data_IF_209433125728
#
_entry.id   IF_209433125728
#
_cell.length_a   1.000
_cell.length_b   1.000
_cell.length_c   1.000
_cell.angle_alpha   90.00
_cell.angle_beta   90.00
_cell.angle_gamma   90.00
#
_symmetry.space_group_name_H-M   'P 1'
#
loop_
_entity.id
_entity.type
_entity.pdbx_description
1 polymer ?
#
# COMPACT_ATOMS: atom_id res chain seq x y z
N UNK A 1 17.18 27.03 -32.63
CA UNK A 1 17.32 25.68 -31.64
C UNK A 1 15.23 25.71 -30.74
N UNK A 2 14.18 24.92 -31.47
CA UNK A 2 13.03 24.78 -31.16
C UNK A 2 12.65 24.05 -29.76
N UNK A 3 12.06 24.91 -28.57
CA UNK A 3 12.14 24.75 -27.48
C UNK A 3 11.01 23.84 -27.17
N UNK A 4 10.15 22.92 -28.15
CA UNK A 4 9.19 21.93 -28.30
C UNK A 4 9.42 20.58 -28.49
N UNK A 5 10.81 20.54 -28.67
CA UNK A 5 11.48 18.99 -29.04
C UNK A 5 11.20 18.08 -28.02
N UNK A 6 10.82 18.60 -26.96
CA UNK A 6 11.37 17.31 -25.79
C UNK A 6 9.90 16.90 -25.46
N UNK A 7 8.73 17.67 -26.04
CA UNK A 7 7.61 16.83 -25.62
C UNK A 7 6.77 14.88 -25.93
N UNK A 8 7.84 14.74 -26.67
CA UNK A 8 7.85 12.87 -27.13
C UNK A 8 8.46 11.98 -25.72
N UNK A 9 8.91 12.53 -25.00
CA UNK A 9 9.91 11.91 -24.09
C UNK A 9 8.59 11.98 -22.82
N UNK A 10 7.74 13.26 -22.53
CA UNK A 10 6.87 12.91 -21.44
C UNK A 10 5.93 11.83 -21.39
N UNK A 11 5.70 11.24 -22.45
CA UNK A 11 4.65 10.42 -22.85
C UNK A 11 5.18 9.07 -22.44
N UNK A 12 6.06 8.75 -22.79
CA UNK A 12 7.01 6.91 -21.99
C UNK A 12 7.40 7.66 -19.95
N UNK A 13 6.25 6.54 -19.38
CA UNK A 13 6.98 6.16 -18.37
C UNK A 13 8.41 5.41 -18.17
N UNK A 14 9.25 6.33 -17.56
CA UNK A 14 10.43 6.15 -16.75
C UNK A 14 10.19 5.16 -15.69
N UNK A 15 10.09 3.60 -15.37
CA UNK A 15 10.84 2.82 -14.51
C UNK A 15 11.87 3.32 -14.06
N UNK A 16 12.48 4.82 -13.26
CA UNK A 16 13.57 5.19 -12.26
C UNK A 16 13.12 3.81 -11.03
N UNK A 17 14.75 2.82 -11.08
CA UNK A 17 14.90 2.37 -9.97
C UNK A 17 15.22 3.33 -8.69
N UNK A 18 13.95 3.36 -7.70
CA UNK A 18 14.05 3.91 -6.24
C UNK A 18 15.56 3.60 -5.04
N UNK A 19 15.79 4.52 -4.78
CA UNK A 19 16.90 4.10 -3.78
C UNK A 19 16.49 2.75 -2.90
N UNK A 20 15.59 2.44 -2.59
CA UNK A 20 14.80 1.70 -1.78
C UNK A 20 14.40 0.35 -2.39
N UNK A 21 14.73 0.04 -3.58
CA UNK A 21 14.33 -0.94 -3.84
C UNK A 21 15.65 -2.07 -4.81
N UNK A 22 16.80 -1.21 -4.07
CA UNK A 22 18.06 -1.93 -4.27
C UNK A 22 18.18 -2.82 -2.90
N UNK A 23 18.30 -3.92 -3.22
CA UNK A 23 18.05 -5.02 -2.21
C UNK A 23 20.04 -5.24 -1.47
N UNK A 24 20.71 -4.56 -2.02
CA UNK A 24 22.25 -4.58 -1.19
C UNK A 24 21.86 -2.99 -0.50
N UNK A 25 20.97 -2.42 -0.33
CA UNK A 25 20.58 -0.88 0.51
C UNK A 25 21.10 -1.47 1.94
N UNK A 26 21.63 -0.97 2.57
CA UNK A 26 22.27 -0.91 3.98
C UNK A 26 20.74 -0.68 4.34
N UNK A 27 20.65 -1.59 5.81
CA UNK A 27 19.43 -1.27 6.49
C UNK A 27 19.36 -0.10 7.04
N UNK A 28 19.95 0.61 7.55
CA UNK A 28 19.86 1.93 8.30
C UNK A 28 19.03 2.88 7.21
N UNK A 29 19.61 2.96 5.62
CA UNK A 29 18.94 3.78 4.78
C UNK A 29 18.03 3.45 4.28
N UNK A 30 17.14 2.16 4.36
CA UNK A 30 16.11 1.03 4.38
C UNK A 30 15.52 1.80 5.21
N UNK A 31 15.21 1.61 6.53
CA UNK A 31 14.74 2.37 7.20
C UNK A 31 14.23 3.96 7.35
N UNK A 32 15.51 4.23 7.20
CA UNK A 32 15.29 5.92 7.16
C UNK A 32 14.46 6.26 5.72
N UNK A 33 14.44 5.92 4.36
CA UNK A 33 13.18 5.58 3.76
C UNK A 33 12.12 5.59 3.69
N UNK A 34 11.82 4.49 4.32
CA UNK A 34 10.30 4.50 5.23
C UNK A 34 9.57 5.24 6.47
N UNK A 35 10.67 5.85 6.66
CA UNK A 35 10.42 6.93 7.66
C UNK A 35 10.18 8.26 6.76
N UNK A 36 10.71 8.49 5.87
CA UNK A 36 10.47 8.92 5.30
C UNK A 36 9.05 9.14 4.32
N UNK A 37 8.55 7.96 3.29
CA UNK A 37 7.80 7.72 3.02
C UNK A 37 6.67 7.95 4.40
N UNK A 38 6.63 7.69 5.76
CA UNK A 38 5.77 7.75 6.49
C UNK A 38 5.38 9.31 6.48
N UNK A 39 6.30 10.27 6.68
CA UNK A 39 6.17 11.41 6.64
C UNK A 39 5.20 12.41 5.85
N UNK A 40 5.40 11.36 4.34
CA UNK A 40 4.85 12.33 3.07
C UNK A 40 3.49 11.14 3.03
N UNK A 41 3.13 10.11 3.27
CA UNK A 41 1.88 9.77 3.82
C UNK A 41 0.97 10.70 4.99
N UNK A 42 1.28 11.36 5.91
CA UNK A 42 1.08 11.82 6.43
C UNK A 42 0.72 13.23 5.96
N UNK A 43 1.82 14.13 5.53
CA UNK A 43 1.48 15.31 4.77
C UNK A 43 0.35 14.85 3.44
N UNK A 44 0.42 14.04 2.80
CA UNK A 44 -0.08 13.73 1.08
C UNK A 44 -1.53 13.80 1.67
N UNK A 45 -2.23 13.76 2.62
CA UNK A 45 -3.88 12.86 3.17
C UNK A 45 -4.04 11.93 2.60
N UNK A 46 -2.61 11.23 2.17
CA UNK A 46 -3.75 9.92 1.51
C UNK A 46 -4.81 8.99 2.17
N UNK A 47 -4.29 9.01 3.52
CA UNK A 47 -5.29 8.17 5.00
C UNK A 47 -5.81 9.10 5.16
N UNK A 48 -6.77 9.96 4.98
CA UNK A 48 -7.76 10.58 5.41
C UNK A 48 -8.27 10.53 3.82
N UNK A 49 -8.23 10.50 2.48
CA UNK A 49 -9.10 10.12 1.77
C UNK A 49 -9.60 8.63 1.67
N UNK A 50 -8.65 7.76 1.72
CA UNK A 50 -9.03 6.55 1.82
C UNK A 50 -10.18 6.26 3.04
N UNK A 51 -9.61 6.91 4.36
CA UNK A 51 -10.73 7.05 5.53
C UNK A 51 -11.84 7.27 5.04
N UNK A 52 -12.13 8.28 4.40
CA UNK A 52 -13.44 9.19 3.99
C UNK A 52 -14.12 8.06 2.80
N UNK A 53 -13.73 7.43 1.54
CA UNK A 53 -14.00 6.40 1.33
C UNK A 53 -15.10 5.20 1.85
N UNK A 54 -13.77 4.88 3.07
CA UNK A 54 -13.68 3.68 3.67
C UNK A 54 -15.15 4.03 4.58
N UNK A 55 -15.63 4.86 4.84
CA UNK A 55 -16.65 5.45 6.06
C UNK A 55 -17.86 5.83 4.86
N UNK A 56 -17.45 6.04 3.46
CA UNK A 56 -18.85 6.47 2.66
C UNK A 56 -19.26 4.60 2.37
N UNK A 57 -18.84 3.60 1.98
CA UNK A 57 -18.45 2.66 1.40
C UNK A 57 -18.87 1.46 2.43
N UNK A 58 -18.06 1.50 3.53
CA UNK A 58 -18.30 0.71 4.60
C UNK A 58 -19.16 0.55 5.53
N UNK A 59 -19.68 -0.88 5.65
CA UNK A 59 -21.16 -0.79 6.87
C UNK A 59 -20.68 -0.88 8.21
N UNK A 60 -20.87 -0.18 8.73
CA UNK A 60 -20.68 0.25 9.98
C UNK A 60 -21.11 -0.80 11.08
N UNK A 61 -22.32 -1.64 10.58
CA UNK A 61 -22.72 -2.81 11.64
C UNK A 61 -21.86 -4.20 10.94
N UNK A 62 -21.24 -4.51 10.24
CA UNK A 62 -20.10 -4.80 9.63
C UNK A 62 -18.97 -4.86 10.13
N UNK A 63 -18.08 -6.27 10.15
CA UNK A 63 -16.51 -6.31 9.60
C UNK A 63 -15.76 -6.09 8.27
N UNK A 64 -14.95 -4.99 8.42
CA UNK A 64 -14.50 -4.21 7.57
C UNK A 64 -13.50 -4.83 7.64
N UNK A 65 -12.89 -5.74 5.96
CA UNK A 65 -11.70 -6.28 5.79
C UNK A 65 -10.88 -5.39 5.12
N UNK A 66 -9.99 -5.04 5.21
CA UNK A 66 -8.72 -4.10 4.40
C UNK A 66 -7.70 -4.79 4.16
N UNK A 67 -7.08 -5.16 3.26
CA UNK A 67 -6.01 -6.00 2.27
C UNK A 67 -4.75 -4.47 1.94
N UNK A 68 -3.79 -4.34 2.39
CA UNK A 68 -2.77 -3.15 1.56
C UNK A 68 -1.57 -3.79 0.68
N UNK A 69 -2.10 -3.65 -0.53
CA UNK A 69 -1.01 -4.05 -1.28
C UNK A 69 0.60 -3.44 -1.40
N UNK A 70 1.76 -3.94 -1.11
CA UNK A 70 2.49 -3.45 -1.14
C UNK A 70 2.76 -2.47 -0.18
N UNK A 71 2.59 -2.41 1.43
CA UNK A 71 2.21 -1.55 2.60
C UNK A 71 3.54 -1.33 2.97
N UNK A 72 4.68 -1.89 2.33
CA UNK A 72 6.07 -1.07 3.47
C UNK A 72 5.97 -0.73 4.59
N UNK A 73 6.23 -0.03 4.84
CA UNK A 73 5.84 -0.22 6.68
C UNK A 73 4.90 0.18 7.22
N UNK A 74 3.38 -0.11 6.56
CA UNK A 74 2.55 -0.47 7.27
C UNK A 74 1.84 0.88 7.71
N UNK A 75 2.23 1.45 7.53
CA UNK A 75 1.37 3.53 8.06
C UNK A 75 0.21 3.76 7.59
N UNK A 76 0.03 3.89 6.31
CA UNK A 76 -1.33 3.59 5.19
C UNK A 76 -2.52 2.86 6.55
N UNK A 77 -2.07 1.87 6.04
CA UNK A 77 -2.70 0.51 7.23
C UNK A 77 -2.97 0.71 8.38
N UNK A 78 -1.99 0.77 9.47
CA UNK A 78 -2.21 1.30 10.45
C UNK A 78 -2.95 2.36 11.15
N UNK A 79 -2.72 2.84 10.11
CA UNK A 79 -3.47 4.32 10.48
C UNK A 79 -5.02 4.40 10.22
N UNK A 80 -5.59 3.63 9.25
CA UNK A 80 -6.78 3.43 8.57
C UNK A 80 -7.48 2.55 9.65
N UNK A 81 -6.97 1.35 10.03
CA UNK A 81 -7.38 0.62 11.06
C UNK A 81 -7.76 0.83 12.33
N UNK A 82 -6.74 1.65 12.82
CA UNK A 82 -6.87 2.74 14.21
C UNK A 82 -7.94 3.62 14.35
N UNK A 83 -8.17 4.42 13.04
CA UNK A 83 -9.10 5.25 12.65
C UNK A 83 -10.46 4.71 12.73
N UNK A 84 -10.88 3.73 11.49
CA UNK A 84 -11.83 3.19 11.69
C UNK A 84 -12.35 2.46 13.29
N UNK A 85 -11.73 1.76 14.12
CA UNK A 85 -11.41 1.34 15.19
C UNK A 85 -12.08 2.22 16.34
N UNK A 86 -11.17 3.09 16.09
CA UNK A 86 -11.76 4.24 16.94
C UNK A 86 -13.56 4.93 16.84
N UNK A 87 -13.95 4.59 15.64
CA UNK A 87 -15.10 5.34 15.11
C UNK A 87 -16.18 4.12 15.57
N UNK A 88 -15.69 2.61 15.93
CA UNK A 88 -16.51 1.78 17.00
C UNK A 88 -16.70 0.60 15.35
N UNK A 89 -16.10 0.83 14.50
CA UNK A 89 -16.61 -0.58 13.38
C UNK A 89 -14.94 -1.48 14.21
N UNK A 90 -15.75 -2.70 13.72
CA UNK A 90 -14.86 -3.96 13.71
C UNK A 90 -13.96 -3.94 12.81
N UNK A 91 -12.77 -4.26 12.52
CA UNK A 91 -11.67 -4.09 11.45
C UNK A 91 -10.85 -5.21 11.20
N UNK A 92 -10.53 -5.88 10.48
CA UNK A 92 -9.75 -6.96 10.26
C UNK A 92 -8.94 -6.30 8.37
N UNK A 93 -7.35 -5.70 9.05
CA UNK A 93 -6.62 -5.22 8.37
C UNK A 93 -5.46 -6.29 8.34
N UNK A 94 -5.30 -6.49 6.57
CA UNK A 94 -3.97 -7.46 6.33
C UNK A 94 -3.28 -6.48 5.31
N UNK A 95 -1.56 -6.70 5.82
CA UNK A 95 -0.87 -5.67 4.66
C UNK A 95 0.06 -6.95 4.18
N UNK A 96 0.43 -6.76 3.05
CA UNK A 96 1.50 -7.63 2.48
C UNK A 96 2.77 -7.01 1.71
N UNK A 97 3.72 -6.97 2.01
CA UNK A 97 4.84 -6.73 1.23
C UNK A 97 6.10 -7.86 0.87
N UNK A 98 6.87 -7.56 -0.18
CA UNK A 98 7.68 -8.76 -0.81
C UNK A 98 8.91 -8.28 -0.06
N UNK A 99 9.10 -7.43 1.00
CA UNK A 99 10.21 -7.17 1.78
C UNK A 99 10.03 -7.69 3.40
N UNK A 100 10.74 -8.70 3.61
CA UNK A 100 10.87 -8.97 4.94
C UNK A 100 11.18 -7.64 6.04
N UNK A 101 12.42 -7.30 5.94
CA UNK A 101 12.43 -5.78 6.36
C UNK A 101 11.33 -4.70 6.68
N UNK A 102 10.93 -4.49 5.44
CA UNK A 102 9.47 -3.54 5.38
C UNK A 102 8.19 -3.93 6.38
N UNK A 103 7.85 -5.38 6.70
CA UNK A 103 6.86 -6.36 7.19
C UNK A 103 7.70 -6.10 8.80
N UNK A 104 8.78 -6.26 9.23
CA UNK A 104 9.15 -6.12 10.69
C UNK A 104 9.17 -4.76 10.97
N UNK A 105 9.30 -3.59 9.89
CA UNK A 105 8.73 -2.27 10.60
C UNK A 105 7.59 -2.01 10.41
N UNK A 106 6.65 -2.77 9.80
CA UNK A 106 5.04 -2.86 9.94
C UNK A 106 4.62 -3.34 10.74
N UNK A 107 4.81 -4.40 11.35
CA UNK A 107 4.83 -5.24 12.57
C UNK A 107 5.00 -4.40 14.01
N UNK A 108 6.61 -3.40 13.94
CA UNK A 108 6.84 -2.59 15.06
C UNK A 108 5.61 -1.23 15.25
N UNK A 109 5.56 -0.97 14.04
CA UNK A 109 4.97 0.36 13.91
C UNK A 109 2.98 0.20 14.62
N UNK A 110 2.36 -1.24 14.02
CA UNK A 110 1.38 -1.36 14.58
C UNK A 110 1.29 -1.85 15.84
N UNK A 111 2.79 -2.25 16.42
CA UNK A 111 2.79 -2.74 18.05
C UNK A 111 2.90 -1.32 18.83
N UNK A 112 3.25 -0.49 18.22
CA UNK A 112 3.66 0.89 19.00
C UNK A 112 2.30 1.94 19.00
N UNK A 113 1.54 1.51 17.25
CA UNK A 113 0.33 2.36 17.55
C UNK A 113 -0.81 1.35 18.35
N UNK A 114 -0.51 0.37 18.64
CA UNK A 114 -1.54 -0.85 19.46
C UNK A 114 -2.66 -0.62 18.71
N UNK A 115 -2.16 -1.34 17.26
CA UNK A 115 -2.93 -1.69 15.82
C UNK A 115 -3.23 -3.39 16.14
N UNK A 116 -4.55 -3.49 15.35
CA UNK A 116 -4.85 -5.10 15.02
C UNK A 116 -4.24 -5.40 13.94
N UNK A 117 -3.86 -4.84 13.27
CA UNK A 117 -3.25 -5.15 11.31
C UNK A 117 -2.31 -6.06 11.97
N UNK A 118 -2.03 -7.17 10.81
CA UNK A 118 -1.46 -8.15 10.47
C UNK A 118 -0.31 -8.14 9.03
N UNK A 119 0.32 -8.63 8.93
CA UNK A 119 1.29 -8.60 7.56
C UNK A 119 1.86 -10.07 7.77
N UNK A 120 1.79 -10.09 6.15
CA UNK A 120 2.30 -11.27 5.13
C UNK A 120 3.44 -11.27 4.02
N UNK A 121 4.29 -12.20 4.11
CA UNK A 121 5.39 -11.38 2.69
C UNK A 121 4.48 -12.25 1.55
N UNK A 122 4.72 -11.28 0.16
CA UNK A 122 3.70 -11.63 -0.97
C UNK A 122 4.53 -10.98 -1.80
N UNK A 123 4.99 -11.27 -2.61
CA UNK A 123 5.35 -10.89 -4.65
C UNK A 123 3.73 -10.46 -4.79
N UNK A 124 3.13 -9.27 -4.85
CA UNK A 124 1.85 -8.72 -5.54
C UNK A 124 1.78 -8.65 -6.97
N UNK A 125 3.13 -8.55 -7.59
CA UNK A 125 3.51 -9.15 -8.81
C UNK A 125 2.97 -10.28 -9.71
N UNK A 126 3.50 -11.32 -9.29
CA UNK A 126 3.55 -12.75 -9.45
C UNK A 126 3.02 -13.37 -8.56
N UNK A 127 2.62 -12.90 -7.45
CA UNK A 127 1.81 -13.51 -6.40
C UNK A 127 0.08 -13.71 -6.61
N UNK A 128 -0.33 -14.61 -5.68
CA UNK A 128 -2.09 -14.94 -5.96
C UNK A 128 -2.63 -13.70 -4.67
N UNK A 129 -3.06 -12.87 -5.18
CA UNK A 129 -4.13 -11.89 -4.04
C UNK A 129 -4.81 -12.68 -3.65
N UNK A 130 -4.78 -12.60 -2.12
CA UNK A 130 -5.81 -12.90 -1.17
C UNK A 130 -7.26 -12.25 -1.46
N UNK A 131 -8.05 -13.26 -1.43
CA UNK A 131 -9.40 -13.38 -1.67
C UNK A 131 -10.34 -12.86 -0.29
N UNK A 132 -11.55 -12.33 -0.47
CA UNK A 132 -12.35 -12.14 0.74
C UNK A 132 -11.99 -10.73 1.75
N UNK A 133 -11.43 -9.44 0.86
CA UNK A 133 -11.66 -8.76 1.34
C UNK A 133 -12.40 -7.60 0.95
N UNK A 134 -13.14 -6.68 1.49
CA UNK A 134 -14.29 -5.46 1.38
C UNK A 134 -13.22 -4.26 0.51
N UNK A 135 -11.96 -4.25 0.96
CA UNK A 135 -11.33 -3.27 0.26
C UNK A 135 -10.02 -3.65 -0.03
N UNK A 136 -9.53 -3.18 -1.18
CA UNK A 136 -8.19 -3.53 -1.39
C UNK A 136 -6.95 -2.16 -1.77
N UNK A 137 -6.36 -1.95 -1.31
CA UNK A 137 -5.44 -0.47 -1.03
C UNK A 137 -4.25 -0.83 -2.25
N UNK A 138 -3.50 0.14 -3.01
CA UNK A 138 -2.16 0.47 -2.79
C UNK A 138 -1.71 1.79 -2.97
N UNK A 139 -0.66 1.64 -2.22
CA UNK A 139 -0.35 3.26 -2.05
C UNK A 139 1.18 3.60 -2.48
N UNK A 140 1.07 4.63 -3.41
CA UNK A 140 2.71 4.16 -4.06
C UNK A 140 2.79 3.58 -4.37
N UNK A 141 2.95 2.59 -5.08
CA UNK A 141 3.41 1.52 -5.29
C UNK A 141 3.09 1.35 -7.17
N UNK A 142 2.06 1.40 -7.99
CA UNK A 142 1.62 1.35 -9.04
C UNK A 142 3.15 1.73 -9.68
N UNK A 143 3.32 2.97 -9.89
CA UNK A 143 4.27 3.83 -10.62
C UNK A 143 5.96 3.31 -10.46
N UNK A 144 6.28 1.41 -9.38
CA UNK A 144 7.12 1.39 -10.12
C UNK A 144 6.97 -0.50 -11.27
N UNK A 145 5.45 -0.50 -11.29
CA UNK A 145 5.06 -1.45 -12.32
C UNK A 145 5.33 -0.86 -13.48
N UNK A 146 5.16 -1.20 -14.71
CA UNK A 146 4.86 -1.35 -16.37
C UNK A 146 3.84 -1.52 -16.14
N UNK A 147 2.84 -0.95 -17.30
CA UNK A 147 1.69 -0.72 -17.61
C UNK A 147 1.10 -1.88 -17.88
N UNK A 148 1.73 -3.08 -18.60
CA UNK A 148 1.42 -4.96 -18.27
C UNK A 148 1.26 -5.15 -17.35
N UNK A 149 2.01 -4.65 -16.01
CA UNK A 149 1.93 -5.44 -15.04
C UNK A 149 0.60 -4.92 -13.97
N UNK A 150 0.54 -3.20 -14.49
CA UNK A 150 -0.18 -2.60 -13.62
C UNK A 150 -1.70 -3.55 -13.91
N UNK A 151 -2.01 -3.76 -15.59
CA UNK A 151 -3.05 -3.98 -16.01
C UNK A 151 -3.34 -5.45 -15.36
N UNK A 152 -2.31 -6.03 -15.29
CA UNK A 152 -2.52 -7.86 -14.84
C UNK A 152 -2.98 -8.22 -13.52
N UNK A 153 -2.46 -6.65 -12.75
CA UNK A 153 -2.32 -6.51 -11.25
C UNK A 153 -4.26 -6.35 -11.04
N UNK A 154 -4.35 -5.35 -11.72
CA UNK A 154 -5.70 -4.74 -11.58
C UNK A 154 -6.33 -6.09 -11.91
N UNK A 155 -6.42 -6.71 -13.06
CA UNK A 155 -7.58 -7.97 -13.45
C UNK A 155 -7.12 -8.43 -12.01
N UNK A 156 -5.73 -9.55 -11.46
CA UNK A 156 -6.11 -10.41 -10.56
C UNK A 156 -7.24 -10.01 -8.92
N UNK A 157 -6.84 -8.82 -8.89
CA UNK A 157 -7.45 -7.39 -7.80
C UNK A 157 -8.79 -8.31 -8.11
N UNK A 158 -9.03 -7.82 -9.57
CA UNK A 158 -10.68 -7.97 -9.57
C UNK A 158 -11.16 -9.15 -9.75
N UNK A 159 -10.58 -10.11 -10.07
CA UNK A 159 -11.02 -11.64 -10.09
C UNK A 159 -10.91 -12.09 -8.62
N UNK A 160 -9.92 -11.51 -7.53
CA UNK A 160 -10.47 -11.89 -6.18
C UNK A 160 -10.96 -11.17 -5.38
N UNK A 161 -11.98 -10.07 -6.17
CA UNK A 161 -13.57 -9.44 -5.58
C UNK A 161 -14.31 -10.41 -5.49
N UNK A 162 -14.42 -10.97 -6.52
CA UNK A 162 -15.40 -11.79 -7.09
C UNK A 162 -15.75 -13.19 -6.21
N UNK A 163 -15.10 -13.21 -5.66
CA UNK A 163 -14.70 -14.68 -4.99
C UNK A 163 -14.70 -14.83 -3.32
N UNK A 164 -15.76 -13.50 -2.96
CA UNK A 164 -15.76 -12.87 -1.39
C UNK A 164 -16.99 -12.74 -0.83
#
# INVERSE_FOLDING_TARGET
MNPFERSGDLMRRSLGRELMDDPDLEEDCHLSALRGLRRINTVSLTTRQLLRKLLEWGDPDARVRILDLACGGGDVLVSLERALSRRGFEVAAHGCDISPLALEAARENARKAGSGADFSQLDVVNGEIPSGHDFILSSLFLHHLSDEDVVSLLGRIADSADQG
#
